data_IF_821612427264
#
_entry.id   IF_821612427264
#
_cell.length_a   1.000
_cell.length_b   1.000
_cell.length_c   1.000
_cell.angle_alpha   90.00
_cell.angle_beta   90.00
_cell.angle_gamma   90.00
#
_symmetry.space_group_name_H-M   'P 1'
#
loop_
_entity.id
_entity.type
_entity.pdbx_description
1 polymer ?
#
# COMPACT_ATOMS: atom_id res chain seq x y z
N UNK A 1 -19.79 -10.31 -5.15
CA UNK A 1 -18.57 -9.97 -4.26
C UNK A 1 -17.27 -11.20 -4.57
N UNK A 2 -17.65 -12.69 -4.99
CA UNK A 2 -16.89 -13.33 -5.10
C UNK A 2 -15.61 -13.50 -6.10
N UNK A 3 -15.90 -12.57 -7.39
CA UNK A 3 -14.87 -12.58 -8.73
C UNK A 3 -13.81 -11.54 -8.29
N UNK A 4 -13.90 -9.97 -7.52
CA UNK A 4 -13.05 -9.57 -7.11
C UNK A 4 -11.74 -10.20 -7.07
N UNK A 5 -12.17 -11.13 -6.03
CA UNK A 5 -10.94 -11.50 -5.04
C UNK A 5 -10.10 -12.32 -5.73
N UNK A 6 -10.87 -13.33 -7.02
CA UNK A 6 -10.38 -14.18 -7.23
C UNK A 6 -9.26 -13.38 -9.00
N UNK A 7 -9.70 -12.33 -8.82
CA UNK A 7 -8.60 -11.82 -9.83
C UNK A 7 -7.39 -10.91 -8.81
N UNK A 8 -8.06 -10.73 -7.74
CA UNK A 8 -6.60 -10.15 -6.86
C UNK A 8 -5.78 -11.26 -6.38
N UNK A 9 -5.93 -12.27 -6.63
CA UNK A 9 -5.18 -13.69 -5.94
C UNK A 9 -4.64 -14.33 -6.93
N UNK A 10 -5.39 -14.20 -8.67
CA UNK A 10 -4.20 -14.26 -9.58
C UNK A 10 -3.02 -13.53 -9.93
N UNK A 11 -3.19 -12.02 -9.76
CA UNK A 11 -2.42 -11.05 -9.41
C UNK A 11 -1.33 -11.08 -8.76
N UNK A 12 -1.70 -11.91 -6.98
CA UNK A 12 -0.61 -11.86 -6.23
C UNK A 12 0.52 -12.91 -6.68
N UNK A 13 -0.16 -13.82 -7.17
CA UNK A 13 0.48 -15.66 -7.83
C UNK A 13 1.94 -14.61 -9.07
N UNK A 14 1.57 -13.78 -9.86
CA UNK A 14 2.74 -13.29 -10.23
C UNK A 14 4.17 -12.59 -9.87
N UNK A 15 3.90 -12.86 -8.54
CA UNK A 15 5.32 -12.24 -7.55
C UNK A 15 5.54 -13.29 -6.40
N UNK A 16 6.71 -13.44 -6.11
CA UNK A 16 6.50 -13.82 -4.38
C UNK A 16 6.59 -12.75 -3.43
N UNK A 17 7.02 -11.97 -3.42
CA UNK A 17 6.97 -10.33 -2.51
C UNK A 17 6.82 -9.36 -2.99
N UNK A 18 5.97 -8.87 -2.08
CA UNK A 18 4.89 -7.42 -2.27
C UNK A 18 5.59 -6.17 -1.46
N UNK A 19 6.02 -5.03 -2.11
CA UNK A 19 6.35 -4.01 -1.24
C UNK A 19 5.06 -3.28 -0.84
N UNK A 20 5.11 -2.59 0.41
CA UNK A 20 4.07 -1.42 0.57
C UNK A 20 4.24 -0.93 -0.94
N UNK A 21 4.77 -0.30 -1.70
CA UNK A 21 4.55 0.61 -2.40
C UNK A 21 3.33 -0.08 -3.43
N UNK A 22 3.79 -1.62 -3.70
CA UNK A 22 3.00 -2.47 -4.99
C UNK A 22 1.69 -2.66 -4.11
N UNK A 23 1.12 -2.76 -3.03
CA UNK A 23 -0.04 -2.93 -2.32
C UNK A 23 -0.71 -1.81 -1.96
N UNK A 24 0.00 -0.33 -1.64
CA UNK A 24 -0.92 0.68 -1.23
C UNK A 24 -1.27 1.06 -2.46
N UNK A 25 -2.71 1.69 -2.56
CA UNK A 25 -3.52 2.02 -3.31
C UNK A 25 -3.19 3.72 -2.87
N UNK A 26 -2.59 4.58 -3.73
CA UNK A 26 -2.21 6.42 -3.28
C UNK A 26 -3.37 6.95 -4.48
N UNK A 27 -4.04 7.75 -3.71
CA UNK A 27 -4.52 8.64 -4.17
C UNK A 27 -4.11 9.62 -5.24
N UNK A 28 -4.60 10.69 -5.87
CA UNK A 28 -3.42 11.72 -6.89
C UNK A 28 -3.90 12.66 -5.58
N UNK A 29 -2.40 13.33 -5.73
CA UNK A 29 -2.48 14.56 -4.86
C UNK A 29 -1.80 15.59 -5.70
N UNK A 30 -3.41 16.68 -5.86
CA UNK A 30 -2.67 17.86 -6.79
C UNK A 30 -1.44 18.91 -6.11
N UNK A 31 -0.72 19.68 -7.02
CA UNK A 31 0.35 20.43 -6.26
C UNK A 31 -0.54 21.45 -5.55
N UNK A 32 0.08 21.99 -4.25
CA UNK A 32 -0.34 22.92 -3.98
C UNK A 32 0.60 24.38 -3.51
N UNK A 33 0.50 25.63 -3.48
CA UNK A 33 1.54 26.09 -3.12
C UNK A 33 0.84 27.25 -1.49
N UNK A 34 1.41 26.55 -0.75
CA UNK A 34 1.40 27.32 0.64
C UNK A 34 2.06 28.72 0.58
N UNK A 35 1.30 30.05 0.48
CA UNK A 35 2.02 30.87 1.23
C UNK A 35 2.04 31.30 2.61
N UNK A 36 3.10 31.41 3.35
CA UNK A 36 3.27 31.87 4.93
C UNK A 36 2.79 33.12 4.72
N UNK A 37 2.45 33.44 6.00
CA UNK A 37 2.43 35.46 6.52
C UNK A 37 3.71 36.16 6.46
N UNK A 38 4.90 35.02 6.73
CA UNK A 38 6.54 35.52 6.65
C UNK A 38 6.72 35.69 5.12
N UNK A 39 5.77 35.19 3.99
CA UNK A 39 6.37 35.80 2.66
C UNK A 39 7.14 34.14 1.81
N UNK A 40 7.53 33.04 3.23
CA UNK A 40 8.13 32.02 2.67
C UNK A 40 7.00 30.95 1.63
N UNK A 41 7.29 30.60 0.96
CA UNK A 41 6.50 30.06 -0.02
C UNK A 41 7.12 28.33 0.00
N UNK A 42 5.67 27.41 0.50
CA UNK A 42 6.03 25.94 0.54
C UNK A 42 5.40 25.30 -1.09
N UNK A 43 6.00 24.99 -1.66
CA UNK A 43 5.64 23.94 -2.70
C UNK A 43 5.42 22.94 -2.46
N UNK A 44 3.81 22.10 -2.47
CA UNK A 44 4.12 20.20 -2.54
C UNK A 44 4.00 19.91 -3.87
N UNK A 45 4.86 19.11 -4.08
CA UNK A 45 4.63 18.82 -5.70
C UNK A 45 3.95 17.59 -5.93
N UNK A 46 3.36 17.62 -6.72
CA UNK A 46 2.34 16.28 -7.39
C UNK A 46 2.94 15.07 -7.16
N UNK A 47 1.65 14.07 -6.57
CA UNK A 47 2.13 12.75 -6.78
C UNK A 47 0.90 12.45 -8.00
N UNK A 48 1.19 11.53 -8.68
CA UNK A 48 0.14 10.64 -9.76
C UNK A 48 -0.62 9.66 -8.88
N UNK A 49 -1.73 9.10 -9.03
CA UNK A 49 -2.39 8.03 -8.59
C UNK A 49 -1.20 6.97 -8.47
N UNK A 50 -1.45 5.52 -7.56
CA UNK A 50 -0.47 4.77 -7.85
C UNK A 50 -1.91 3.64 -7.63
N UNK A 51 -2.20 2.81 -8.49
CA UNK A 51 -3.54 2.17 -8.07
C UNK A 51 -2.31 0.39 -7.49
N UNK A 52 -2.53 0.89 -6.27
CA UNK A 52 -1.74 -0.85 -5.52
C UNK A 52 -3.05 -1.42 -5.89
N UNK A 53 -2.48 -3.10 -5.92
CA UNK A 53 -3.18 -3.93 -5.08
C UNK A 53 -4.68 -4.30 -4.18
N UNK A 54 -4.08 -3.20 -2.97
CA UNK A 54 -5.08 -2.95 -2.04
C UNK A 54 -5.83 -1.84 -1.78
N UNK A 55 -7.15 -1.68 -1.98
CA UNK A 55 -7.78 -0.26 -1.74
C UNK A 55 -7.44 0.46 -0.33
N UNK A 56 -6.21 0.08 -0.03
CA UNK A 56 -5.87 0.68 1.50
C UNK A 56 -5.09 1.80 1.00
N UNK A 57 -4.47 3.16 1.78
CA UNK A 57 -3.47 3.68 1.57
C UNK A 57 -2.05 3.05 2.33
N UNK A 58 -1.04 3.48 2.17
CA UNK A 58 0.45 3.41 2.82
C UNK A 58 0.17 3.18 4.44
N UNK A 59 -0.27 4.31 5.25
CA UNK A 59 -0.56 4.34 6.47
C UNK A 59 -1.41 3.07 6.99
N UNK A 60 -2.51 3.25 5.99
CA UNK A 60 -3.79 2.34 6.82
C UNK A 60 -3.25 0.47 6.57
N UNK A 61 -2.25 0.13 5.71
CA UNK A 61 -1.54 -1.08 5.84
C UNK A 61 -0.32 -1.38 7.34
N UNK A 62 0.68 -0.24 7.63
CA UNK A 62 1.24 -0.26 8.87
C UNK A 62 0.09 -0.18 9.90
N UNK A 63 -0.86 0.14 10.24
CA UNK A 63 -1.99 0.54 11.21
C UNK A 63 -2.76 -0.69 11.44
N UNK A 64 -2.98 -1.36 9.97
CA UNK A 64 -3.35 -3.28 10.35
C UNK A 64 -2.43 -3.83 10.76
N UNK A 65 -1.15 -4.21 9.79
CA UNK A 65 0.11 -4.68 10.74
C UNK A 65 0.10 -4.18 11.97
N UNK A 66 -0.21 -2.99 12.28
CA UNK A 66 0.20 -2.82 14.12
C UNK A 66 -1.13 -3.27 14.71
N UNK A 67 -2.22 -3.95 14.28
CA UNK A 67 -3.49 -3.93 14.81
C UNK A 67 -3.39 -5.60 14.99
N UNK A 68 -2.80 -6.18 14.48
CA UNK A 68 -2.03 -7.72 13.78
C UNK A 68 -3.30 -8.42 12.73
N UNK A 69 -4.15 -7.49 12.27
CA UNK A 69 -5.00 -7.72 11.36
C UNK A 69 -3.99 -8.47 10.42
N UNK A 70 -3.36 -7.50 9.69
CA UNK A 70 -2.68 -7.69 8.55
C UNK A 70 -1.08 -8.91 9.13
N UNK A 71 -0.61 -9.29 7.94
CA UNK A 71 0.39 -10.35 7.94
C UNK A 71 1.59 -9.32 8.52
N UNK A 72 2.83 -9.63 9.09
CA UNK A 72 3.82 -8.88 9.54
C UNK A 72 4.49 -8.97 7.96
N UNK A 73 5.47 -7.71 7.57
CA UNK A 73 6.02 -7.99 6.50
C UNK A 73 7.33 -8.49 7.13
N UNK A 74 8.13 -9.49 5.91
CA UNK A 74 9.42 -9.91 6.23
C UNK A 74 10.54 -9.06 5.54
N UNK A 75 11.37 -9.23 6.38
CA UNK A 75 12.72 -7.91 6.16
C UNK A 75 13.41 -9.29 4.71
N UNK A 76 13.79 -8.20 3.79
CA UNK A 76 14.75 -9.07 2.64
C UNK A 76 15.91 -8.60 2.23
N UNK A 77 15.76 -7.49 2.87
CA UNK A 77 17.18 -6.34 3.05
C UNK A 77 17.23 -5.37 4.20
N UNK A 78 18.42 -4.78 4.38
CA UNK A 78 19.02 -4.08 5.54
C UNK A 78 17.59 -2.42 5.06
N UNK A 79 17.15 -2.69 3.79
CA UNK A 79 16.23 -1.64 3.86
C UNK A 79 15.04 -1.78 3.79
N UNK A 80 15.10 -3.00 2.53
CA UNK A 80 13.34 -3.36 2.58
C UNK A 80 12.63 -4.59 3.19
N UNK A 81 11.28 -4.48 3.26
CA UNK A 81 10.51 -4.83 3.79
C UNK A 81 9.29 -5.18 2.92
N UNK A 82 9.35 -7.00 2.67
CA UNK A 82 7.87 -6.90 1.86
C UNK A 82 6.84 -8.06 2.22
N UNK A 83 6.05 -8.47 2.09
CA UNK A 83 5.03 -9.09 2.65
C UNK A 83 5.14 -10.23 1.17
N UNK A 84 4.86 -11.97 2.06
CA UNK A 84 5.11 -12.84 1.25
C UNK A 84 3.29 -12.86 0.08
N UNK A 85 3.75 -13.45 -0.56
CA UNK A 85 2.42 -13.64 -1.57
C UNK A 85 1.37 -14.55 -0.62
N UNK A 86 1.92 -15.70 -0.21
CA UNK A 86 1.49 -16.66 0.49
C UNK A 86 0.71 -16.09 1.67
N UNK A 87 1.28 -15.45 2.56
CA UNK A 87 0.88 -14.90 3.98
C UNK A 87 -0.31 -13.54 3.79
N UNK A 88 -0.42 -13.11 2.22
CA UNK A 88 -1.74 -11.80 1.71
C UNK A 88 -2.64 -13.14 1.24
N UNK A 89 -2.52 -14.13 0.30
CA UNK A 89 -3.56 -14.72 -0.09
C UNK A 89 -4.11 -15.53 1.05
N UNK A 90 -3.41 -16.10 2.29
CA UNK A 90 -4.22 -16.70 3.56
C UNK A 90 -4.82 -15.43 4.31
N UNK A 91 -4.61 -13.98 3.97
CA UNK A 91 -4.94 -13.19 5.06
C UNK A 91 -6.46 -12.82 3.96
N UNK A 92 -6.32 -12.46 2.72
CA UNK A 92 -7.45 -12.36 1.96
C UNK A 92 -8.33 -13.31 2.34
N UNK A 93 -8.06 -14.60 2.48
CA UNK A 93 -9.23 -15.54 2.30
C UNK A 93 -9.67 -15.88 3.58
N UNK A 94 -9.03 -15.71 4.61
CA UNK A 94 -9.57 -15.60 5.96
C UNK A 94 -10.47 -14.57 6.30
N UNK A 95 -10.06 -13.00 5.71
CA UNK A 95 -11.48 -11.95 5.66
C UNK A 95 -12.98 -12.27 4.61
N UNK A 96 -12.87 -13.40 4.03
CA UNK A 96 -13.91 -13.16 3.18
C UNK A 96 -14.93 -13.81 3.95
#
# INVERSE_FOLDING_TARGET
MSACIKHTNQRLLQREFWRLSDLATTAEHKARIYKSKDGTTRTIKARPANEGLLPFGRSTIYDLVRKGDMPAPVRLSERVSAWRTTDLIEWLESKQ
#
